data_IF_543034551294
#
_entry.id   IF_543034551294
#
_cell.length_a   1.000
_cell.length_b   1.000
_cell.length_c   1.000
_cell.angle_alpha   90.00
_cell.angle_beta   90.00
_cell.angle_gamma   90.00
#
_symmetry.space_group_name_H-M   'P 1'
#
loop_
_entity.id
_entity.type
_entity.pdbx_description
1 polymer ?
#
# COMPACT_ATOMS: atom_id res chain seq x y z
N UNK A 1 -22.84 -6.89 -2.11
CA UNK A 1 -21.89 -6.10 -1.71
C UNK A 1 -20.27 -6.29 -1.28
N UNK A 2 -19.97 -6.91 -0.88
CA UNK A 2 -18.27 -7.45 0.03
C UNK A 2 -17.73 -7.58 -1.65
N UNK A 3 -17.70 -8.31 -2.56
CA UNK A 3 -16.97 -8.56 -3.62
C UNK A 3 -17.00 -7.42 -4.37
N UNK A 4 -17.74 -6.20 -4.47
CA UNK A 4 -17.60 -4.48 -5.09
C UNK A 4 -16.97 -4.44 -4.22
N UNK A 5 -16.91 -4.14 -2.98
CA UNK A 5 -15.85 -3.47 -2.19
C UNK A 5 -14.64 -4.37 -2.09
N UNK A 6 -14.28 -5.62 -2.27
CA UNK A 6 -13.25 -5.95 -2.52
C UNK A 6 -12.59 -5.60 -4.11
N UNK A 7 -13.44 -5.68 -5.00
CA UNK A 7 -12.52 -5.20 -6.11
C UNK A 7 -12.16 -3.42 -6.00
N UNK A 8 -12.79 -2.71 -5.62
CA UNK A 8 -12.99 -1.49 -5.64
C UNK A 8 -11.47 -1.22 -4.68
N UNK A 9 -10.85 -2.05 -3.27
CA UNK A 9 -9.72 -1.83 -2.74
C UNK A 9 -8.73 -2.45 -3.53
N UNK A 10 -8.78 -3.44 -4.72
CA UNK A 10 -8.01 -3.77 -5.20
C UNK A 10 -7.28 -2.88 -6.36
N UNK A 11 -8.39 -2.23 -6.88
CA UNK A 11 -8.01 -0.94 -8.15
C UNK A 11 -7.47 -0.20 -7.09
N UNK A 12 -7.74 0.41 -6.43
CA UNK A 12 -7.49 1.19 -5.32
C UNK A 12 -5.66 1.36 -5.15
N UNK A 13 -5.54 -0.54 -4.31
CA UNK A 13 -4.21 -0.77 -4.36
C UNK A 13 -3.58 -0.56 -5.29
N UNK A 14 -3.69 -0.91 -6.53
CA UNK A 14 -2.84 -1.12 -7.67
C UNK A 14 -2.62 0.83 -8.42
N UNK A 15 -3.33 1.30 -8.08
CA UNK A 15 -3.31 2.89 -8.38
C UNK A 15 -2.76 3.74 -7.60
N UNK A 16 -2.66 2.88 -6.38
CA UNK A 16 -1.69 3.78 -5.12
C UNK A 16 -0.17 2.87 -5.03
N UNK A 17 -0.22 1.74 -5.63
CA UNK A 17 1.42 1.08 -5.98
C UNK A 17 1.94 1.82 -6.87
N UNK A 18 0.99 2.04 -8.49
CA UNK A 18 1.90 2.68 -9.17
C UNK A 18 2.20 3.90 -9.53
N UNK A 19 1.45 5.11 -8.93
CA UNK A 19 1.42 6.00 -8.36
C UNK A 19 2.67 6.07 -7.26
N UNK A 20 2.84 5.56 -6.13
CA UNK A 20 3.90 5.70 -5.42
C UNK A 20 5.10 5.30 -5.78
N UNK A 21 5.08 3.80 -7.09
CA UNK A 21 6.29 3.92 -7.94
C UNK A 21 6.93 4.85 -8.86
N UNK A 22 5.94 5.65 -9.57
CA UNK A 22 6.06 6.19 -10.47
C UNK A 22 6.51 7.63 -10.04
N UNK A 23 6.24 7.88 -8.84
CA UNK A 23 6.38 9.56 -7.85
C UNK A 23 7.06 9.85 -7.04
N UNK A 24 7.77 8.11 -6.65
CA UNK A 24 8.51 8.19 -5.43
C UNK A 24 9.41 9.03 -4.80
N UNK A 25 10.13 9.72 -6.20
CA UNK A 25 11.54 10.74 -6.86
C UNK A 25 10.57 12.12 -6.23
N UNK A 26 9.50 12.74 -6.59
CA UNK A 26 8.95 13.52 -6.66
C UNK A 26 8.61 13.95 -5.20
N UNK A 27 8.30 13.04 -4.31
CA UNK A 27 7.62 12.34 -2.66
C UNK A 27 9.18 12.83 -1.83
N UNK A 28 9.85 11.99 -2.29
CA UNK A 28 11.25 12.41 -1.71
C UNK A 28 11.80 13.71 -1.41
N UNK A 29 11.74 14.30 -3.09
CA UNK A 29 12.42 15.86 -3.39
C UNK A 29 11.21 17.20 -2.16
N UNK A 30 10.29 16.81 -1.79
CA UNK A 30 9.24 17.60 -1.08
C UNK A 30 9.62 17.20 0.53
N UNK A 31 9.54 15.65 1.06
CA UNK A 31 9.27 15.42 1.99
C UNK A 31 11.07 15.16 3.09
N UNK A 32 11.90 14.76 1.94
CA UNK A 32 12.90 14.32 2.27
C UNK A 32 14.21 15.75 2.38
N UNK A 33 14.56 16.37 3.87
CA UNK A 33 15.32 17.33 4.32
C UNK A 33 16.64 16.84 4.05
N UNK A 34 17.01 15.40 3.85
CA UNK A 34 18.23 15.63 3.52
C UNK A 34 18.78 14.20 2.81
N UNK A 35 19.48 14.25 2.15
CA UNK A 35 19.89 13.03 1.20
C UNK A 35 19.69 11.92 1.76
N UNK A 36 19.82 11.40 3.66
CA UNK A 36 19.76 9.90 3.90
C UNK A 36 18.47 9.88 4.17
N UNK A 37 17.76 10.77 4.29
CA UNK A 37 16.16 10.80 4.62
C UNK A 37 15.38 10.63 3.38
N UNK A 38 15.69 11.21 2.10
CA UNK A 38 15.27 10.76 1.02
C UNK A 38 15.31 9.35 0.43
N UNK A 39 16.62 9.00 0.77
CA UNK A 39 16.77 7.38 0.31
C UNK A 39 15.81 6.35 1.40
N UNK A 40 15.70 7.10 2.98
CA UNK A 40 14.77 5.90 3.51
C UNK A 40 13.56 6.05 3.18
N UNK A 41 12.85 7.08 2.83
CA UNK A 41 11.66 7.68 2.30
C UNK A 41 11.56 6.90 1.23
N UNK A 42 12.67 6.75 -0.01
CA UNK A 42 12.14 6.04 -1.24
C UNK A 42 12.17 4.87 -1.07
N UNK A 43 13.47 4.26 -0.07
CA UNK A 43 13.33 2.71 0.63
C UNK A 43 11.43 1.86 0.74
N UNK A 44 10.85 3.32 1.47
CA UNK A 44 10.06 3.08 2.64
C UNK A 44 8.78 2.88 1.47
N UNK A 45 8.93 3.92 0.44
CA UNK A 45 7.81 3.72 -0.67
C UNK A 45 7.80 2.87 -1.72
N UNK A 46 9.23 2.13 -1.75
CA UNK A 46 9.25 1.27 -2.48
C UNK A 46 8.28 -0.16 -1.72
N UNK A 47 8.95 -0.14 -0.67
CA UNK A 47 8.37 -1.27 0.04
C UNK A 47 6.86 -1.30 0.30
N UNK A 48 6.50 -0.41 0.76
CA UNK A 48 4.81 -0.09 0.60
C UNK A 48 4.30 0.06 -1.15
N UNK A 49 4.55 0.35 -2.08
CA UNK A 49 4.23 -0.20 -3.02
C UNK A 49 4.36 -1.36 -3.59
N UNK A 50 5.42 -2.68 -3.73
CA UNK A 50 5.41 -3.60 -3.48
C UNK A 50 4.32 -4.80 -2.40
N UNK A 51 4.00 -3.66 -1.77
CA UNK A 51 3.31 -4.86 -0.62
C UNK A 51 1.46 -4.70 -1.03
N UNK A 52 1.72 -3.53 -1.42
CA UNK A 52 0.06 -3.20 -2.16
C UNK A 52 -0.29 -3.61 -3.64
N UNK A 53 1.16 -4.34 -4.18
CA UNK A 53 0.87 -4.89 -4.99
C UNK A 53 0.58 -6.64 -4.66
N UNK A 54 0.94 -7.16 -3.60
CA UNK A 54 1.32 -8.36 -3.25
C UNK A 54 -0.30 -8.69 -2.53
N UNK A 55 -0.91 -7.24 -2.15
CA UNK A 55 -1.93 -7.30 -1.56
C UNK A 55 -2.77 -7.51 -2.70
N UNK A 56 -2.93 -6.81 -3.86
CA UNK A 56 -3.63 -6.70 -5.10
C UNK A 56 -3.74 -8.30 -5.56
N UNK A 57 -2.92 -9.04 -6.09
CA UNK A 57 -2.37 -10.48 -6.33
C UNK A 57 -3.04 -11.21 -5.04
N UNK A 58 -3.28 -11.09 -3.86
CA UNK A 58 -3.90 -11.39 -2.86
C UNK A 58 -5.36 -11.34 -2.89
N UNK A 59 -5.97 -10.37 -2.50
CA UNK A 59 -7.35 -9.89 -3.06
C UNK A 59 -7.64 -10.55 -4.44
N UNK A 60 -6.84 -10.51 -5.60
CA UNK A 60 -7.78 -11.16 -6.60
C UNK A 60 -7.75 -12.73 -6.58
N UNK A 61 -6.98 -13.78 -5.25
CA UNK A 61 -7.08 -14.61 -5.32
C UNK A 61 -8.45 -14.93 -3.88
N UNK A 62 -8.47 -14.33 -3.11
CA UNK A 62 -9.73 -13.91 -2.40
C UNK A 62 -10.83 -13.69 -3.05
N UNK A 63 -10.76 -13.01 -4.29
CA UNK A 63 -12.04 -12.79 -4.81
C UNK A 63 -12.54 -14.12 -6.04
N UNK A 64 -11.74 -14.50 -6.13
CA UNK A 64 -12.35 -15.97 -6.34
C UNK A 64 -12.86 -17.50 -5.80
N UNK A 65 -11.77 -17.01 -4.60
CA UNK A 65 -12.54 -17.81 -3.63
C UNK A 65 -13.93 -17.87 -3.00
N UNK A 66 -14.15 -16.28 -3.21
CA UNK A 66 -15.72 -15.70 -2.71
C UNK A 66 -15.78 -16.41 -1.50
N UNK A 67 -15.30 -16.15 -0.47
CA UNK A 67 -15.70 -17.00 0.79
C UNK A 67 -15.77 -15.27 1.65
N UNK A 68 -16.54 -15.23 2.12
CA UNK A 68 -16.75 -13.76 3.07
C UNK A 68 -16.07 -14.08 4.18
N UNK A 69 -15.44 -14.80 4.83
CA UNK A 69 -14.63 -14.76 5.86
C UNK A 69 -13.23 -14.33 5.54
N UNK A 70 -13.04 -14.98 4.10
CA UNK A 70 -11.62 -14.36 3.58
C UNK A 70 -11.69 -13.19 2.98
N UNK A 71 -12.37 -12.43 2.72
CA UNK A 71 -12.47 -10.82 2.00
C UNK A 71 -12.67 -10.01 3.47
N UNK A 72 -13.50 -10.24 4.32
CA UNK A 72 -13.22 -10.09 5.61
C UNK A 72 -11.78 -9.93 6.29
N UNK A 73 -10.88 -10.80 6.61
CA UNK A 73 -9.65 -11.05 7.19
C UNK A 73 -8.84 -10.28 5.77
N UNK A 74 -8.41 -10.43 5.09
CA UNK A 74 -7.99 -9.44 3.77
C UNK A 74 -8.29 -8.51 4.16
N UNK A 75 -9.34 -7.85 4.28
CA UNK A 75 -9.41 -6.25 4.31
C UNK A 75 -8.38 -5.64 5.51
N UNK A 76 -9.11 -6.83 6.73
CA UNK A 76 -8.19 -6.14 8.06
C UNK A 76 -6.89 -6.32 8.44
N UNK A 77 -6.07 -7.13 7.01
CA UNK A 77 -4.74 -7.34 6.70
C UNK A 77 -4.02 -5.93 6.09
N UNK A 78 -4.97 -5.66 5.02
CA UNK A 78 -4.96 -4.69 4.53
C UNK A 78 -4.58 -3.19 5.49
N UNK A 79 -5.71 -2.83 6.31
CA UNK A 79 -5.86 -1.88 7.09
C UNK A 79 -4.72 -1.87 7.68
N UNK A 80 -4.34 -2.69 8.61
CA UNK A 80 -3.22 -3.04 9.31
C UNK A 80 -1.95 -2.85 8.80
N UNK A 81 -1.52 -3.16 7.67
CA UNK A 81 -0.50 -2.82 6.55
C UNK A 81 -0.16 -1.29 6.79
N UNK A 82 -1.41 -1.07 5.50
CA UNK A 82 -1.49 0.75 5.95
C UNK A 82 -1.60 1.18 6.62
N UNK A 83 -1.94 0.98 8.07
CA UNK A 83 -1.67 1.90 9.55
C UNK A 83 0.04 1.61 9.86
N UNK A 84 0.52 0.39 9.95
CA UNK A 84 1.67 0.30 10.17
C UNK A 84 2.25 0.88 9.12
N UNK A 85 2.63 1.08 8.08
CA UNK A 85 3.43 2.33 6.84
C UNK A 85 2.75 3.62 6.96
N UNK A 86 1.79 3.47 7.68
CA UNK A 86 1.40 5.28 7.87
C UNK A 86 2.45 5.97 8.92
N UNK A 87 2.27 4.73 10.06
CA UNK A 87 3.26 5.46 11.01
C UNK A 87 4.95 5.50 10.58
N UNK A 88 4.54 4.45 10.37
CA UNK A 88 6.28 4.07 9.62
C UNK A 88 6.96 5.23 8.84
N UNK A 89 6.03 5.97 7.47
CA UNK A 89 6.19 7.29 7.14
C UNK A 89 6.16 8.37 8.23
N UNK A 90 5.58 8.46 8.62
CA UNK A 90 5.06 9.93 9.81
C UNK A 90 6.44 10.24 10.64
N UNK A 91 6.84 8.67 11.44
CA UNK A 91 8.46 8.84 12.00
C UNK A 91 9.69 8.49 10.66
N UNK A 92 9.21 8.65 9.85
CA UNK A 92 10.81 8.91 8.99
C UNK A 92 10.50 10.38 8.30
N UNK A 93 10.00 11.13 8.50
CA UNK A 93 9.57 12.57 8.43
C UNK A 93 10.24 13.42 9.68
N UNK A 94 10.21 13.03 11.26
CA UNK A 94 10.43 13.79 12.36
C UNK A 94 11.72 13.55 12.62
#
# INVERSE_FOLDING_TARGET
MIRILLAIIIIVLLITAKYLNSHSESICKIFGTTEEDSQTIDKTLQKFSKACLLFSALGLAAFLLNHQLIAIIYICLVILTSAIFSIKFAKSLS
#
